data_IF_643959498889
#
_entry.id   IF_643959498889
#
_cell.length_a   1.000
_cell.length_b   1.000
_cell.length_c   1.000
_cell.angle_alpha   90.00
_cell.angle_beta   90.00
_cell.angle_gamma   90.00
#
_symmetry.space_group_name_H-M   'P 1'
#
loop_
_entity.id
_entity.type
_entity.pdbx_description
1 polymer ?
#
# COMPACT_ATOMS: atom_id res chain seq x y z
N UNK A 1 -15.06 32.53 -58.31
CA UNK A 1 -13.79 32.22 -57.88
C UNK A 1 -13.84 31.92 -56.12
N UNK A 2 -13.42 30.60 -55.71
CA UNK A 2 -13.05 30.38 -54.92
C UNK A 2 -14.61 30.55 -54.03
N UNK A 3 -15.11 29.17 -53.35
CA UNK A 3 -14.63 27.87 -52.34
C UNK A 3 -14.11 28.61 -50.77
N UNK A 4 -14.89 28.07 -49.90
CA UNK A 4 -14.44 26.99 -48.77
C UNK A 4 -16.02 27.16 -48.02
N UNK A 5 -16.42 25.59 -47.77
CA UNK A 5 -17.40 25.10 -46.88
C UNK A 5 -16.46 24.70 -46.52
N UNK A 6 -16.14 24.17 -45.40
CA UNK A 6 -14.97 23.45 -44.21
C UNK A 6 -15.68 23.64 -43.03
N UNK A 7 -16.68 22.76 -42.86
CA UNK A 7 -17.01 21.29 -41.37
C UNK A 7 -16.16 22.28 -40.32
N UNK A 8 -16.84 22.69 -39.06
CA UNK A 8 -16.17 22.46 -37.98
C UNK A 8 -16.68 20.73 -37.51
N UNK A 9 -15.41 20.16 -37.84
CA UNK A 9 -15.04 19.36 -37.22
C UNK A 9 -14.83 19.61 -35.60
N UNK A 10 -15.98 18.91 -34.87
CA UNK A 10 -16.42 19.18 -33.23
C UNK A 10 -15.40 17.97 -32.97
N UNK A 11 -13.96 17.80 -32.75
CA UNK A 11 -13.33 16.60 -32.10
C UNK A 11 -13.76 16.37 -30.90
N UNK A 12 -15.39 15.42 -30.54
CA UNK A 12 -15.26 15.21 -29.08
C UNK A 12 -14.09 14.17 -28.68
N UNK A 13 -13.52 14.56 -28.23
CA UNK A 13 -12.63 14.12 -27.36
C UNK A 13 -13.40 13.79 -25.99
N UNK A 14 -13.70 12.10 -26.69
CA UNK A 14 -14.32 11.14 -25.99
C UNK A 14 -13.28 11.10 -24.60
N UNK A 15 -13.09 11.41 -23.98
CA UNK A 15 -11.98 10.96 -23.20
C UNK A 15 -12.81 9.62 -22.06
N UNK A 16 -12.10 8.88 -23.01
CA UNK A 16 -12.37 7.15 -22.23
C UNK A 16 -11.60 7.43 -21.50
N UNK A 17 -12.06 7.33 -20.02
CA UNK A 17 -11.29 7.47 -18.72
C UNK A 17 -11.10 5.44 -18.97
N UNK A 18 -9.55 5.20 -19.13
CA UNK A 18 -9.57 3.84 -19.47
C UNK A 18 -10.10 3.56 -17.32
N UNK A 19 -10.59 2.73 -17.33
CA UNK A 19 -11.38 2.04 -16.08
C UNK A 19 -10.30 1.54 -15.26
N UNK A 20 -10.39 1.82 -14.41
CA UNK A 20 -9.02 0.78 -13.71
C UNK A 20 -9.04 -0.41 -12.98
N UNK A 21 -10.49 -1.08 -12.77
CA UNK A 21 -11.33 -2.35 -12.85
C UNK A 21 -12.62 -2.34 -13.33
N UNK A 22 -13.20 -3.72 -13.28
CA UNK A 22 -13.91 -4.36 -14.70
C UNK A 22 -14.68 -4.56 -12.98
N UNK A 23 -14.18 -5.39 -12.32
CA UNK A 23 -14.56 -6.53 -10.97
C UNK A 23 -14.06 -6.22 -9.70
N UNK A 24 -14.44 -6.42 -8.63
CA UNK A 24 -13.69 -6.15 -7.47
C UNK A 24 -12.87 -7.20 -7.05
N UNK A 25 -12.93 -8.55 -7.66
CA UNK A 25 -11.38 -9.26 -7.66
C UNK A 25 -10.39 -8.83 -8.02
N UNK A 26 -10.44 -7.76 -9.52
CA UNK A 26 -9.16 -7.22 -9.72
C UNK A 26 -8.44 -6.41 -8.40
N UNK A 27 -9.67 -5.27 -7.73
CA UNK A 27 -9.02 -4.57 -6.47
C UNK A 27 -8.36 -5.82 -5.50
N UNK A 28 -9.22 -6.63 -5.34
CA UNK A 28 -9.11 -7.64 -3.83
C UNK A 28 -7.80 -7.99 -4.05
N UNK A 29 -7.81 -8.47 -5.02
CA UNK A 29 -6.23 -9.22 -5.58
C UNK A 29 -5.08 -8.35 -5.87
N UNK A 30 -5.28 -6.71 -5.73
CA UNK A 30 -4.28 -5.70 -5.10
C UNK A 30 -4.00 -5.28 -3.94
N UNK A 31 -5.11 -5.25 -3.39
CA UNK A 31 -5.31 -5.14 -1.60
C UNK A 31 -6.70 -5.79 -1.01
N UNK A 32 -6.25 -6.45 0.09
CA UNK A 32 -7.39 -7.24 0.69
C UNK A 32 -8.36 -6.44 0.87
N UNK A 33 -10.21 -6.60 0.79
CA UNK A 33 -11.28 -6.43 0.73
C UNK A 33 -11.29 -5.15 0.09
N UNK A 34 -10.41 -4.44 -0.67
CA UNK A 34 -10.97 -3.64 -2.08
C UNK A 34 -11.34 -4.02 -3.17
N UNK A 35 -12.90 -3.17 -3.64
CA UNK A 35 -13.60 -3.55 -4.46
C UNK A 35 -13.46 -2.45 -5.47
N UNK A 36 -14.17 -3.03 -6.72
CA UNK A 36 -14.41 -2.16 -7.79
C UNK A 36 -15.79 -0.77 -7.77
N UNK A 37 -15.68 -0.08 -7.98
CA UNK A 37 -16.72 1.31 -7.80
C UNK A 37 -16.34 1.86 -9.10
N UNK A 38 -17.65 2.08 -9.85
CA UNK A 38 -17.79 2.72 -11.55
C UNK A 38 -16.36 2.75 -11.74
N UNK A 39 -15.50 1.88 -11.86
CA UNK A 39 -14.54 1.47 -12.65
C UNK A 39 -13.31 1.82 -12.37
N UNK A 40 -13.43 2.21 -10.11
CA UNK A 40 -12.20 2.63 -9.77
C UNK A 40 -12.28 1.68 -8.47
N UNK A 41 -11.15 1.35 -7.83
CA UNK A 41 -10.54 0.43 -7.01
C UNK A 41 -10.65 1.55 -5.81
N UNK A 42 -11.99 0.98 -4.94
CA UNK A 42 -12.35 1.44 -3.54
C UNK A 42 -11.13 0.63 -1.85
N UNK A 43 -10.60 1.56 -1.79
CA UNK A 43 -10.47 0.67 0.00
C UNK A 43 -11.77 0.10 0.91
N UNK A 44 -11.77 -1.36 1.67
CA UNK A 44 -12.54 -1.43 2.36
C UNK A 44 -12.70 -0.59 3.36
N UNK A 45 -13.69 -0.68 4.28
CA UNK A 45 -14.08 0.46 5.52
C UNK A 45 -12.84 0.09 6.48
N UNK A 46 -12.85 1.53 7.48
CA UNK A 46 -11.49 1.41 8.51
C UNK A 46 -10.35 1.71 7.86
N UNK A 47 -10.22 1.74 6.56
CA UNK A 47 -8.92 1.97 5.53
C UNK A 47 -9.25 3.20 4.84
N UNK A 48 -7.86 4.06 4.26
CA UNK A 48 -7.97 5.29 3.38
C UNK A 48 -7.02 4.88 2.29
N UNK A 49 -7.04 5.30 0.97
CA UNK A 49 -6.47 5.25 -0.07
C UNK A 49 -5.20 5.79 -0.36
N UNK A 50 -4.22 5.15 -0.07
CA UNK A 50 -3.18 6.22 -0.52
C UNK A 50 -2.29 5.95 -1.36
N UNK A 51 -1.22 7.14 -1.85
CA UNK A 51 -0.36 6.54 -3.13
C UNK A 51 0.85 6.02 -2.63
N UNK A 52 1.35 5.21 -3.26
CA UNK A 52 2.47 4.07 -3.01
C UNK A 52 3.00 4.68 -4.43
N UNK A 53 4.74 4.85 -4.17
CA UNK A 53 5.71 4.66 -5.27
C UNK A 53 6.04 3.04 -5.91
N UNK A 54 5.83 2.48 -5.16
CA UNK A 54 6.07 0.83 -5.47
C UNK A 54 4.45 0.15 -6.22
N UNK A 55 3.74 0.70 -5.55
CA UNK A 55 2.07 0.23 -5.69
C UNK A 55 1.19 0.88 -6.30
N UNK A 56 1.96 2.01 -6.80
CA UNK A 56 0.65 2.89 -7.20
C UNK A 56 0.06 3.63 -6.41
N UNK A 57 -1.20 2.58 -5.33
CA UNK A 57 -1.84 2.92 -4.46
C UNK A 57 -1.63 1.78 -3.38
N UNK A 58 -2.55 2.00 -2.73
CA UNK A 58 -2.45 0.73 -0.61
C UNK A 58 -3.48 1.77 -0.28
N UNK A 59 -4.07 0.57 0.75
CA UNK A 59 -5.30 0.65 1.67
C UNK A 59 -4.51 1.20 3.18
N UNK A 60 -4.39 2.15 3.80
CA UNK A 60 -3.73 2.53 4.52
C UNK A 60 -4.79 2.26 5.66
N UNK A 61 -4.42 1.05 6.95
CA UNK A 61 -5.50 1.05 8.33
C UNK A 61 -6.07 1.77 9.10
N UNK A 62 -6.83 2.52 9.23
CA UNK A 62 -7.20 3.88 10.21
C UNK A 62 -6.73 3.24 11.51
N UNK A 63 -7.39 2.09 11.99
CA UNK A 63 -7.93 0.92 13.32
C UNK A 63 -6.43 0.14 13.66
N UNK A 64 -5.87 0.48 14.91
CA UNK A 64 -5.22 -0.42 15.80
C UNK A 64 -5.44 -1.65 15.73
N UNK A 65 -4.64 -3.09 15.42
CA UNK A 65 -4.70 -3.95 15.20
C UNK A 65 -5.10 -5.34 17.00
N UNK A 66 -4.18 -4.20 17.41
CA UNK A 66 -4.39 -4.78 18.96
C UNK A 66 -6.12 -4.66 19.89
N UNK A 67 -6.12 -2.71 19.73
CA UNK A 67 -7.52 -2.39 20.26
C UNK A 67 -8.34 -1.97 19.20
N UNK A 68 -9.02 -2.19 18.38
CA UNK A 68 -9.29 -1.48 17.34
C UNK A 68 -9.55 -0.30 17.22
N UNK A 69 -9.31 0.90 18.01
CA UNK A 69 -9.72 2.43 18.00
C UNK A 69 -8.76 2.76 17.42
N UNK A 70 -9.04 3.74 16.54
CA UNK A 70 -7.83 4.58 15.84
C UNK A 70 -6.44 4.59 16.43
N UNK A 71 -5.54 3.99 15.26
CA UNK A 71 -4.13 3.57 15.65
C UNK A 71 -3.01 5.10 15.59
N UNK A 72 -2.18 4.87 15.07
CA UNK A 72 -1.33 6.06 15.01
C UNK A 72 -1.28 6.40 13.87
N UNK A 73 -1.36 8.28 13.73
CA UNK A 73 -1.40 8.92 12.70
C UNK A 73 -0.39 8.78 11.36
N UNK A 74 0.80 8.74 11.76
CA UNK A 74 1.89 7.54 11.19
C UNK A 74 2.06 6.14 11.26
N UNK A 75 1.81 5.21 10.37
CA UNK A 75 1.44 3.73 10.01
C UNK A 75 1.84 3.86 8.73
N UNK A 76 2.42 2.44 8.50
CA UNK A 76 2.75 1.35 7.40
C UNK A 76 1.48 1.09 6.75
N UNK A 77 1.38 0.28 5.38
CA UNK A 77 0.61 -0.21 4.84
C UNK A 77 0.38 -1.65 5.67
N UNK A 78 1.57 -2.09 5.94
CA UNK A 78 1.38 -3.80 6.83
C UNK A 78 2.72 -3.36 7.67
N UNK A 79 2.15 -4.37 8.67
CA UNK A 79 0.99 -5.14 8.61
C UNK A 79 0.07 -4.19 8.72
N UNK A 80 -1.29 -4.84 8.17
CA UNK A 80 -2.24 -4.28 8.57
C UNK A 80 -2.87 -3.95 10.09
N UNK A 81 -3.22 -2.78 10.48
CA UNK A 81 -3.52 -2.30 11.53
C UNK A 81 -2.42 -1.82 12.31
N UNK A 82 -1.04 -2.89 12.50
CA UNK A 82 -0.27 -2.37 13.41
C UNK A 82 1.44 -1.89 12.55
N UNK A 83 1.33 -0.83 11.46
CA UNK A 83 2.27 -1.24 10.81
C UNK A 83 3.07 0.25 11.18
N UNK A 84 2.82 1.19 12.47
CA UNK A 84 3.30 1.91 13.08
C UNK A 84 4.73 0.97 13.50
N UNK A 85 4.71 -0.30 13.78
CA UNK A 85 5.71 -0.94 14.73
C UNK A 85 6.94 -1.21 13.04
N UNK A 86 6.69 -0.72 12.01
CA UNK A 86 7.62 -1.28 11.22
C UNK A 86 7.83 0.02 10.44
N UNK A 87 7.51 1.39 10.95
CA UNK A 87 7.99 2.45 10.55
C UNK A 87 9.49 2.38 10.76
N UNK A 88 10.32 3.25 9.47
CA UNK A 88 11.86 3.67 9.33
C UNK A 88 12.14 4.49 10.79
N UNK A 89 13.00 3.80 11.44
CA UNK A 89 13.64 4.62 12.69
C UNK A 89 14.94 4.62 12.44
N UNK A 90 15.32 6.24 13.06
CA UNK A 90 16.52 6.33 13.73
C UNK A 90 17.15 6.33 15.03
N UNK A 91 16.88 4.73 15.97
CA UNK A 91 16.32 4.33 17.00
C UNK A 91 15.03 4.59 17.65
N UNK A 92 14.90 4.93 18.23
CA UNK A 92 13.36 5.11 18.84
C UNK A 92 12.57 5.97 17.75
N UNK A 93 13.01 7.34 17.35
CA UNK A 93 12.73 8.53 16.34
C UNK A 93 12.88 7.86 15.04
N UNK A 94 11.18 8.35 14.53
CA UNK A 94 10.39 7.85 13.20
C UNK A 94 11.27 8.80 11.62
N UNK A 95 11.48 8.44 10.94
CA UNK A 95 12.18 9.10 9.58
C UNK A 95 11.09 9.38 8.90
N UNK A 96 10.57 10.74 9.05
CA UNK A 96 9.59 11.57 8.62
C UNK A 96 9.68 12.40 6.87
N UNK A 97 8.86 11.81 6.11
CA UNK A 97 8.65 12.38 5.02
C UNK A 97 7.87 13.09 4.56
N UNK A 98 8.03 13.44 2.84
CA UNK A 98 6.60 14.67 2.32
C UNK A 98 6.23 13.48 1.22
N UNK A 99 4.94 13.68 1.30
CA UNK A 99 4.57 12.52 0.03
C UNK A 99 3.98 13.89 -1.22
N UNK A 100 4.61 15.09 -0.83
CA UNK A 100 4.52 16.38 -1.96
C UNK A 100 5.63 16.58 -2.41
N UNK A 101 6.59 16.78 -1.88
CA UNK A 101 7.99 16.84 -2.33
C UNK A 101 8.64 15.71 -2.18
N UNK A 102 9.16 15.21 -4.08
CA UNK A 102 9.87 14.62 -4.68
C UNK A 102 11.60 14.67 -4.39
N UNK A 103 12.02 16.41 -4.11
CA UNK A 103 13.51 15.99 -4.08
C UNK A 103 14.45 16.37 -3.42
N UNK A 104 13.53 16.54 -2.39
CA UNK A 104 14.60 16.40 -0.80
C UNK A 104 14.38 16.07 0.53
N UNK A 105 13.45 15.22 0.43
CA UNK A 105 12.89 14.64 1.23
C UNK A 105 12.28 13.14 1.39
N UNK A 106 13.10 12.21 0.25
CA UNK A 106 13.22 10.89 0.25
C UNK A 106 13.85 9.93 1.43
N UNK A 107 12.54 9.41 1.46
CA UNK A 107 13.01 7.81 2.35
C UNK A 107 14.34 7.44 1.92
N UNK A 108 14.83 6.70 2.80
CA UNK A 108 16.01 6.05 2.49
C UNK A 108 16.03 4.54 1.65
N UNK A 109 16.86 4.42 0.63
CA UNK A 109 16.64 3.33 -0.22
C UNK A 109 15.81 2.02 0.61
N UNK A 110 15.04 1.50 -0.78
CA UNK A 110 14.08 0.20 0.18
C UNK A 110 13.22 1.04 1.02
N UNK A 111 12.90 2.12 0.97
CA UNK A 111 11.63 2.94 1.77
C UNK A 111 10.78 3.77 0.93
N UNK A 112 9.96 3.76 0.88
CA UNK A 112 8.93 4.82 0.36
C UNK A 112 8.21 5.62 1.36
N UNK A 113 7.82 6.71 1.00
CA UNK A 113 6.82 7.66 1.64
C UNK A 113 5.34 7.65 1.87
N UNK A 114 4.97 7.39 2.86
CA UNK A 114 3.40 6.97 2.58
C UNK A 114 3.07 8.21 3.91
N UNK A 115 2.12 8.67 2.56
CA UNK A 115 1.27 9.86 3.81
C UNK A 115 0.67 9.14 5.12
N UNK A 116 0.56 9.79 6.16
CA UNK A 116 -0.33 9.39 7.53
C UNK A 116 -1.61 10.04 7.09
N UNK A 117 -2.40 9.20 8.33
CA UNK A 117 -3.59 9.88 8.14
C UNK A 117 -3.92 10.81 9.24
N UNK A 118 -4.49 12.17 9.04
CA UNK A 118 -4.37 13.23 9.16
C UNK A 118 -3.25 14.13 10.48
N UNK A 119 -1.92 13.80 9.55
CA UNK A 119 -0.60 14.94 9.41
C UNK A 119 -0.82 15.54 8.25
N UNK A 120 -0.32 16.89 8.80
CA UNK A 120 -0.41 18.22 7.83
C UNK A 120 1.03 18.20 7.64
N UNK A 121 1.82 19.12 6.03
CA UNK A 121 2.77 19.58 5.75
C UNK A 121 3.80 20.40 6.78
N UNK A 122 4.86 20.29 7.23
CA UNK A 122 5.61 19.68 5.48
C UNK A 122 5.77 19.02 5.58
N UNK A 123 6.38 17.71 6.93
CA UNK A 123 6.21 16.56 6.76
C UNK A 123 4.90 15.53 7.29
N UNK A 124 4.51 15.23 5.72
CA UNK A 124 2.61 14.61 6.02
C UNK A 124 2.87 12.74 6.02
N UNK A 125 4.07 12.51 5.97
CA UNK A 125 4.30 11.25 6.03
C UNK A 125 5.42 10.34 6.86
N UNK A 126 5.45 9.09 7.00
CA UNK A 126 6.59 8.43 7.73
C UNK A 126 7.26 7.26 6.32
N UNK A 127 8.62 7.05 6.53
CA UNK A 127 9.25 6.09 5.63
C UNK A 127 8.83 4.78 6.05
N UNK A 128 8.36 3.58 5.15
CA UNK A 128 7.53 2.71 5.22
C UNK A 128 8.37 1.33 4.20
N UNK A 129 8.33 0.27 4.74
CA UNK A 129 9.24 -0.50 3.82
C UNK A 129 8.42 -0.17 2.55
N UNK A 130 9.10 -0.26 1.38
CA UNK A 130 8.72 -0.43 -0.14
C UNK A 130 8.51 -2.25 -0.32
N UNK A 131 7.74 -1.78 -1.35
CA UNK A 131 7.39 -3.77 -2.06
C UNK A 131 8.55 -4.62 -1.85
N UNK A 132 9.50 -4.17 -2.67
CA UNK A 132 10.62 -5.18 -2.30
C UNK A 132 11.31 -5.71 -1.22
N UNK A 133 11.20 -4.48 -0.55
CA UNK A 133 12.07 -4.58 0.87
C UNK A 133 10.65 -5.30 2.21
N UNK A 134 9.64 -5.09 1.56
CA UNK A 134 8.67 -5.52 2.32
C UNK A 134 8.76 -7.33 2.33
N UNK A 135 8.89 -8.10 1.15
CA UNK A 135 9.26 -9.29 0.70
C UNK A 135 10.58 -9.69 1.19
N UNK A 136 11.96 -8.88 0.93
CA UNK A 136 12.83 -9.69 1.25
C UNK A 136 13.03 -9.76 2.98
N UNK A 137 12.37 -8.77 3.54
CA UNK A 137 12.26 -8.96 5.20
C UNK A 137 11.93 -10.23 5.55
N UNK A 138 12.44 -10.77 7.23
CA UNK A 138 12.04 -12.40 7.33
C UNK A 138 10.73 -12.35 8.23
N UNK A 139 10.39 -13.86 7.90
CA UNK A 139 8.81 -13.89 8.72
C UNK A 139 9.06 -13.83 9.83
N UNK A 140 8.22 -13.01 10.54
CA UNK A 140 8.45 -13.26 12.14
C UNK A 140 7.36 -14.00 12.69
N UNK A 141 7.58 -15.21 13.03
CA UNK A 141 6.52 -16.20 13.67
C UNK A 141 6.68 -15.58 14.72
N UNK A 142 5.95 -15.68 16.02
CA UNK A 142 5.79 -15.68 17.19
C UNK A 142 5.35 -16.90 18.23
N UNK A 143 5.11 -18.36 17.40
CA UNK A 143 4.45 -19.17 17.26
C UNK A 143 3.12 -19.53 18.48
N UNK A 144 3.02 -18.60 19.74
CA UNK A 144 1.69 -18.64 20.06
C UNK A 144 0.92 -17.08 19.87
N UNK A 145 1.40 -16.64 18.54
CA UNK A 145 0.33 -15.31 18.54
C UNK A 145 -1.05 -15.60 18.17
N UNK A 146 -1.98 -14.83 18.34
CA UNK A 146 -3.32 -14.54 18.46
C UNK A 146 -3.89 -14.76 16.86
N UNK A 147 -2.72 -14.44 15.74
CA UNK A 147 -3.79 -13.74 14.76
C UNK A 147 -2.72 -14.76 13.50
N UNK A 148 -3.20 -15.23 12.71
CA UNK A 148 -2.71 -16.30 11.30
C UNK A 148 -2.68 -14.88 10.67
N UNK A 149 -1.48 -15.01 10.13
CA UNK A 149 -0.81 -14.18 8.57
C UNK A 149 -0.36 -14.91 8.08
N UNK A 150 0.36 -14.60 6.64
CA UNK A 150 0.90 -15.01 5.67
C UNK A 150 2.30 -13.93 5.06
N UNK A 151 3.19 -14.87 4.56
CA UNK A 151 4.64 -13.83 4.62
C UNK A 151 5.44 -14.71 3.38
N UNK A 152 6.01 -14.06 2.74
CA UNK A 152 7.31 -14.80 1.71
C UNK A 152 8.37 -15.43 2.24
N UNK A 153 8.29 -16.51 2.06
CA UNK A 153 10.02 -17.15 2.03
C UNK A 153 10.88 -17.12 1.00
N UNK A 154 10.74 -16.46 0.22
CA UNK A 154 11.62 -16.38 -0.82
C UNK A 154 11.48 -17.22 -2.20
N UNK A 155 10.21 -18.30 -1.61
CA UNK A 155 9.64 -19.13 -2.87
C UNK A 155 8.26 -19.11 -2.82
N UNK A 156 7.69 -18.87 -1.46
CA UNK A 156 6.28 -19.46 -1.48
C UNK A 156 5.88 -17.82 -0.33
N UNK A 157 3.92 -17.93 -0.33
CA UNK A 157 3.46 -17.35 0.48
C UNK A 157 3.39 -18.58 1.79
N UNK A 158 4.16 -18.59 2.69
CA UNK A 158 3.79 -19.29 3.81
C UNK A 158 3.11 -18.73 4.96
N UNK A 159 1.76 -19.41 5.79
CA UNK A 159 1.05 -18.91 7.08
C UNK A 159 1.92 -19.49 7.87
N UNK A 160 1.48 -18.18 8.89
CA UNK A 160 2.62 -18.46 10.56
C UNK A 160 1.91 -17.54 11.69
N UNK A 161 2.07 -17.34 12.47
CA UNK A 161 1.64 -16.94 14.12
C UNK A 161 1.76 -15.52 14.30
N UNK A 162 1.31 -14.15 14.41
CA UNK A 162 1.35 -13.35 14.36
C UNK A 162 1.00 -12.90 15.82
N UNK A 163 1.71 -11.87 16.53
CA UNK A 163 1.55 -11.27 17.78
C UNK A 163 1.33 -9.62 17.94
N UNK A 164 0.46 -8.76 17.37
CA UNK A 164 0.58 -7.46 17.06
C UNK A 164 1.37 -6.59 18.34
N UNK A 165 1.56 -6.99 19.27
CA UNK A 165 2.11 -6.35 20.50
C UNK A 165 3.69 -6.37 20.45
N UNK A 166 4.13 -7.61 19.49
CA UNK A 166 5.66 -7.72 19.83
C UNK A 166 5.90 -7.12 18.52
N UNK A 167 7.35 -7.03 18.22
CA UNK A 167 7.72 -6.13 16.96
C UNK A 167 8.20 -7.25 15.82
N UNK A 168 8.05 -7.02 14.64
CA UNK A 168 7.56 -7.66 13.57
C UNK A 168 7.80 -6.68 12.23
N UNK A 169 8.58 -7.72 11.21
CA UNK A 169 8.88 -7.17 9.86
C UNK A 169 7.41 -6.65 9.14
N UNK A 170 7.36 -5.88 7.86
CA UNK A 170 6.51 -5.93 6.63
C UNK A 170 6.21 -6.81 6.15
N UNK A 171 6.87 -7.93 6.30
CA UNK A 171 6.82 -9.31 5.56
C UNK A 171 5.46 -10.22 6.35
N UNK A 172 4.11 -9.25 6.12
CA UNK A 172 2.71 -9.42 7.13
C UNK A 172 1.71 -9.15 6.19
N UNK A 173 0.95 -10.43 5.91
CA UNK A 173 -0.03 -9.89 4.75
C UNK A 173 -1.29 -11.00 5.96
N UNK A 174 -2.91 -10.11 5.37
CA UNK A 174 -3.35 -10.57 5.66
C UNK A 174 -3.90 -12.03 4.69
N UNK A 175 -3.90 -12.29 3.87
CA UNK A 175 -4.28 -13.30 2.72
C UNK A 175 -3.65 -13.76 1.96
N UNK A 176 -3.06 -15.10 1.60
CA UNK A 176 -2.75 -15.60 0.60
C UNK A 176 -2.16 -15.08 -0.34
N UNK A 177 -3.35 -14.59 -0.84
CA UNK A 177 -3.17 -13.86 -2.23
C UNK A 177 -2.76 -12.57 -1.99
N UNK A 178 -3.25 -12.02 -1.42
CA UNK A 178 -2.50 -10.57 -0.81
C UNK A 178 -0.71 -11.07 -0.52
N UNK A 179 -0.41 -11.62 -0.14
CA UNK A 179 1.08 -12.13 -0.05
C UNK A 179 1.30 -12.29 -1.55
N UNK A 180 1.26 -13.23 -2.28
CA UNK A 180 1.44 -13.68 -3.62
C UNK A 180 0.97 -12.25 -4.47
N UNK A 181 0.34 -11.71 -4.99
CA UNK A 181 0.37 -10.27 -5.83
C UNK A 181 1.35 -9.72 -5.17
N UNK A 182 1.78 -9.21 -4.15
CA UNK A 182 2.42 -8.53 -3.73
C UNK A 182 4.06 -9.03 -3.61
N UNK A 183 4.22 -10.28 -3.81
CA UNK A 183 5.85 -10.65 -3.78
C UNK A 183 6.34 -11.47 -4.92
N UNK A 184 5.43 -12.03 -5.92
CA UNK A 184 5.40 -12.62 -7.00
C UNK A 184 5.79 -11.90 -8.30
N UNK A 185 6.15 -10.46 -7.95
CA UNK A 185 6.16 -9.74 -9.57
C UNK A 185 7.46 -9.71 -10.21
N UNK A 186 8.35 -11.22 -9.79
CA UNK A 186 9.77 -10.93 -10.31
C UNK A 186 10.07 -11.87 -11.21
N UNK A 187 8.85 -12.97 -11.72
CA UNK A 187 8.93 -14.02 -12.33
C UNK A 187 8.83 -14.00 -13.63
N UNK A 188 8.21 -12.95 -14.38
CA UNK A 188 7.58 -12.38 -15.76
C UNK A 188 9.31 -11.51 -16.31
N UNK A 189 10.08 -10.89 -15.91
CA UNK A 189 10.98 -9.58 -16.72
C UNK A 189 12.32 -9.90 -16.58
N UNK A 190 12.55 -11.52 -16.33
CA UNK A 190 13.94 -11.92 -16.94
C UNK A 190 13.96 -12.90 -17.82
#
# INVERSE_FOLDING_TARGET
MKTIIKLLFFDCFLAFFALECGVSEECNNRWPGAFCLRGRCKCPVDTVRKTSDSRGWICLAVNDAVTGDIGSPLTCPLPIGAGYNVVRRNGSVPILCSSRVKTEKRCPIGYECISGHGVGPPLDGACCPNQETSCQQPVFDHESGPLSRWGWDGESCVQFRWDPQRPSTANNFLTRGHCESYCLHDIFLS
#
